data_IF_723065772737
#
_entry.id   IF_723065772737
#
_cell.length_a   1.000
_cell.length_b   1.000
_cell.length_c   1.000
_cell.angle_alpha   90.00
_cell.angle_beta   90.00
_cell.angle_gamma   90.00
#
_symmetry.space_group_name_H-M   'P 1'
#
loop_
_entity.id
_entity.type
_entity.pdbx_description
1 polymer ?
#
# COMPACT_ATOMS: atom_id res chain seq x y z
N UNK A 1 9.38 -41.13 -32.72
CA UNK A 1 9.01 -40.07 -32.38
C UNK A 1 8.83 -38.69 -33.72
N UNK A 2 7.39 -38.39 -33.51
CA UNK A 2 7.62 -37.04 -34.86
C UNK A 2 7.88 -36.06 -34.91
N UNK A 3 9.13 -35.48 -35.45
CA UNK A 3 9.54 -34.47 -35.57
C UNK A 3 8.90 -33.48 -36.49
N UNK A 4 7.62 -33.36 -36.57
CA UNK A 4 6.95 -32.31 -37.06
C UNK A 4 5.18 -31.82 -36.41
N UNK A 5 5.61 -31.96 -35.24
CA UNK A 5 4.31 -31.55 -34.45
C UNK A 5 4.43 -30.61 -33.48
N UNK A 6 4.33 -29.27 -34.14
CA UNK A 6 4.78 -27.87 -32.75
C UNK A 6 3.55 -28.00 -31.73
N UNK A 7 3.99 -28.30 -30.56
CA UNK A 7 3.42 -28.48 -29.28
C UNK A 7 3.18 -26.74 -29.39
N UNK A 8 2.28 -26.23 -28.57
CA UNK A 8 2.11 -24.36 -27.98
C UNK A 8 3.10 -24.56 -26.46
N UNK A 9 3.78 -24.04 -26.62
CA UNK A 9 4.77 -23.26 -25.39
C UNK A 9 3.49 -22.27 -24.36
N UNK A 10 3.11 -23.13 -23.29
CA UNK A 10 2.23 -22.56 -21.94
C UNK A 10 2.85 -21.07 -21.13
N UNK A 11 2.92 -20.22 -22.01
CA UNK A 11 4.11 -18.72 -21.42
C UNK A 11 3.36 -18.76 -19.56
N UNK A 12 1.44 -18.82 -19.68
CA UNK A 12 1.35 -18.40 -18.06
C UNK A 12 1.70 -19.43 -17.55
N UNK A 13 1.42 -21.44 -17.64
CA UNK A 13 2.13 -21.68 -16.82
C UNK A 13 4.03 -22.11 -16.05
N UNK A 14 4.28 -21.20 -17.53
CA UNK A 14 5.81 -21.18 -17.17
C UNK A 14 6.40 -20.23 -16.52
N UNK A 15 5.75 -19.23 -16.47
CA UNK A 15 6.02 -17.91 -15.96
C UNK A 15 6.95 -16.98 -16.84
N UNK A 16 6.87 -17.57 -18.74
CA UNK A 16 7.39 -16.84 -19.15
C UNK A 16 7.02 -15.77 -19.85
N UNK A 17 6.22 -15.34 -19.50
CA UNK A 17 4.87 -13.92 -19.72
C UNK A 17 5.65 -12.62 -19.08
N UNK A 18 5.04 -11.76 -20.05
CA UNK A 18 5.28 -10.15 -19.26
C UNK A 18 3.79 -9.33 -18.42
N UNK A 19 2.69 -10.59 -18.41
CA UNK A 19 1.92 -10.17 -17.59
C UNK A 19 2.03 -9.57 -16.13
N UNK A 20 1.58 -8.45 -15.68
CA UNK A 20 1.78 -7.84 -14.38
C UNK A 20 0.47 -8.56 -13.81
N UNK A 21 -0.51 -9.14 -13.94
CA UNK A 21 -1.35 -9.53 -13.32
C UNK A 21 -2.00 -10.89 -14.26
N UNK A 22 -2.75 -11.03 -14.78
CA UNK A 22 -3.83 -12.21 -15.26
C UNK A 22 -2.80 -12.57 -16.67
N UNK A 23 -2.89 -13.38 -16.92
CA UNK A 23 -2.15 -14.03 -18.22
C UNK A 23 -3.10 -15.00 -18.52
N UNK A 24 -3.54 -15.12 -19.79
CA UNK A 24 -4.33 -15.75 -20.86
C UNK A 24 -3.34 -16.48 -21.87
N UNK A 25 -3.57 -18.13 -21.75
CA UNK A 25 -2.09 -18.70 -22.57
C UNK A 25 -3.23 -18.78 -24.12
N UNK A 26 -2.79 -18.81 -25.27
CA UNK A 26 -3.08 -18.70 -26.65
C UNK A 26 -2.06 -19.64 -27.54
N UNK A 27 -2.67 -20.12 -28.65
CA UNK A 27 -1.98 -20.90 -29.31
C UNK A 27 -0.70 -20.10 -30.22
N UNK A 28 0.56 -20.31 -29.94
CA UNK A 28 1.24 -19.74 -30.27
C UNK A 28 1.90 -18.47 -29.62
N UNK A 29 1.19 -18.35 -28.61
CA UNK A 29 1.59 -16.63 -27.71
C UNK A 29 0.16 -16.44 -26.69
N UNK A 30 0.21 -15.61 -26.07
CA UNK A 30 -0.18 -15.20 -24.67
C UNK A 30 -1.01 -13.63 -24.58
N UNK A 31 -2.25 -13.40 -24.00
CA UNK A 31 -2.92 -12.36 -23.57
C UNK A 31 -2.71 -12.05 -22.43
N UNK A 32 -2.42 -10.73 -21.65
CA UNK A 32 -2.61 -9.69 -21.05
C UNK A 32 -3.34 -9.56 -20.35
N UNK A 33 -4.51 -9.61 -19.19
CA UNK A 33 -5.60 -8.68 -18.67
C UNK A 33 -5.51 -8.43 -17.43
N UNK A 34 -5.96 -7.32 -16.63
CA UNK A 34 -6.05 -6.55 -15.69
C UNK A 34 -7.33 -6.91 -14.63
N UNK A 35 -7.18 -6.95 -13.48
CA UNK A 35 -8.47 -6.89 -12.38
C UNK A 35 -9.21 -6.22 -12.61
N UNK A 36 -10.28 -6.21 -11.81
CA UNK A 36 -11.12 -4.81 -11.97
C UNK A 36 -11.06 -3.38 -11.05
N UNK A 37 -10.77 -2.64 -11.73
CA UNK A 37 -10.41 -1.26 -11.12
C UNK A 37 -8.51 -0.58 -11.33
N UNK A 38 -7.95 -1.83 -12.58
CA UNK A 38 -7.00 -1.96 -13.34
C UNK A 38 -7.21 -1.59 -15.04
N UNK A 39 -6.37 -0.75 -15.47
CA UNK A 39 -6.48 -1.13 -17.07
C UNK A 39 -5.27 -1.17 -17.49
N UNK A 40 -5.36 -2.11 -18.34
CA UNK A 40 -3.62 -2.24 -19.43
C UNK A 40 -2.84 -0.73 -19.42
N UNK A 41 -1.90 -0.10 -19.37
CA UNK A 41 -0.66 0.81 -19.24
C UNK A 41 -0.77 1.29 -20.93
N UNK A 42 -0.80 0.00 -21.67
CA UNK A 42 -0.28 -0.13 -23.19
C UNK A 42 -0.68 -1.58 -24.11
N UNK A 43 -0.95 -1.61 -25.41
CA UNK A 43 -1.63 -3.37 -25.68
C UNK A 43 0.10 -4.03 -25.65
N UNK A 44 1.35 -4.02 -25.62
CA UNK A 44 2.55 -4.10 -25.46
C UNK A 44 3.05 -5.00 -23.99
N UNK A 45 3.52 -3.96 -23.27
CA UNK A 45 3.97 -4.13 -21.89
C UNK A 45 3.34 -5.23 -20.84
N UNK A 46 1.83 -5.19 -20.83
CA UNK A 46 1.39 -6.25 -20.30
C UNK A 46 1.58 -5.46 -18.67
N UNK A 47 1.71 -4.45 -18.43
CA UNK A 47 1.44 -3.59 -17.20
C UNK A 47 0.01 -2.97 -17.23
N UNK A 48 -0.59 -3.36 -16.03
CA UNK A 48 -1.99 -2.71 -15.42
C UNK A 48 -1.07 -1.66 -14.24
N UNK A 49 -2.43 -0.87 -14.68
CA UNK A 49 -2.24 0.52 -14.22
C UNK A 49 -3.57 0.95 -13.25
N UNK A 50 -3.62 1.63 -12.11
CA UNK A 50 -4.71 1.73 -11.56
C UNK A 50 -5.74 2.44 -12.46
N UNK A 51 -7.08 2.12 -11.99
CA UNK A 51 -7.80 3.48 -12.35
C UNK A 51 -8.08 4.40 -11.61
N UNK A 52 -7.78 4.16 -10.23
CA UNK A 52 -7.85 5.12 -9.17
C UNK A 52 -6.82 6.14 -9.30
N UNK A 53 -6.53 7.41 -9.41
CA UNK A 53 -5.74 8.69 -9.81
C UNK A 53 -5.37 9.19 -8.10
N UNK A 54 -5.96 8.79 -7.38
CA UNK A 54 -5.64 8.97 -5.38
C UNK A 54 -4.79 8.02 -4.88
N UNK A 55 -3.55 8.37 -5.94
CA UNK A 55 -2.56 6.99 -4.82
C UNK A 55 -1.62 8.50 -4.27
N UNK A 56 -1.30 8.15 -3.05
CA UNK A 56 -0.45 8.26 -2.35
C UNK A 56 0.60 7.67 -1.65
N UNK A 57 1.99 8.34 -1.17
CA UNK A 57 2.98 7.32 -0.56
C UNK A 57 2.72 7.73 0.67
N UNK A 58 2.54 6.89 1.92
CA UNK A 58 2.67 7.11 3.12
C UNK A 58 3.79 7.21 3.57
N UNK A 59 5.31 7.40 4.34
CA UNK A 59 6.03 7.05 4.96
C UNK A 59 6.53 7.81 6.12
N UNK A 60 7.46 7.22 7.51
CA UNK A 60 7.62 7.84 8.27
C UNK A 60 9.34 8.33 7.78
N UNK A 61 9.35 9.22 8.76
CA UNK A 61 10.59 10.71 8.78
C UNK A 61 11.28 10.90 10.03
N UNK A 62 11.65 10.09 10.70
CA UNK A 62 11.91 10.13 12.00
C UNK A 62 10.97 10.81 13.27
N UNK A 63 10.84 12.11 13.02
CA UNK A 63 9.64 12.68 14.40
C UNK A 63 8.33 12.63 13.19
N UNK A 64 8.37 12.78 11.84
CA UNK A 64 7.26 12.90 11.24
C UNK A 64 7.34 11.78 10.43
N UNK A 65 5.24 11.99 9.88
CA UNK A 65 4.54 11.05 8.85
C UNK A 65 4.30 12.22 7.67
N UNK A 66 5.05 11.25 6.95
CA UNK A 66 4.21 12.41 5.34
C UNK A 66 3.93 11.67 4.38
N UNK A 67 3.29 12.09 3.39
CA UNK A 67 2.53 11.72 2.22
C UNK A 67 2.41 12.51 1.18
N UNK A 68 3.36 11.36 0.08
CA UNK A 68 3.75 12.45 -0.88
C UNK A 68 2.28 11.58 -2.33
N UNK A 69 1.53 12.89 -2.76
CA UNK A 69 0.89 12.54 -3.81
C UNK A 69 1.41 11.86 -4.72
N UNK A 70 1.40 10.63 -6.30
CA UNK A 70 1.82 10.23 -7.32
C UNK A 70 1.74 11.10 -8.19
N UNK A 71 0.74 11.90 -8.23
CA UNK A 71 0.09 12.56 -9.71
C UNK A 71 0.79 14.10 -9.81
N UNK A 72 0.83 14.65 -8.53
CA UNK A 72 1.23 16.08 -8.12
C UNK A 72 2.64 16.36 -7.54
N UNK A 73 3.03 14.68 -7.24
CA UNK A 73 4.38 14.92 -6.63
C UNK A 73 4.52 16.07 -5.19
N UNK A 74 3.15 16.24 -5.18
CA UNK A 74 3.26 17.16 -3.84
C UNK A 74 3.53 16.36 -2.11
N UNK A 75 4.49 16.71 -1.32
CA UNK A 75 4.36 16.33 -0.32
C UNK A 75 3.87 17.21 0.93
N UNK A 76 3.04 16.25 1.66
CA UNK A 76 1.90 16.45 2.92
C UNK A 76 2.78 16.32 4.19
N UNK A 77 2.77 17.18 5.02
CA UNK A 77 2.69 16.75 6.63
C UNK A 77 1.38 16.36 7.17
N UNK A 78 1.26 14.87 7.50
CA UNK A 78 0.71 14.38 7.84
C UNK A 78 0.31 14.27 9.53
N UNK A 79 1.35 13.93 10.18
CA UNK A 79 2.16 14.42 11.64
C UNK A 79 3.12 15.17 11.53
N UNK A 80 3.50 15.65 12.27
CA UNK A 80 4.95 16.86 12.57
C UNK A 80 5.65 16.23 14.06
N UNK A 81 4.79 16.57 15.16
CA UNK A 81 5.30 16.09 16.49
C UNK A 81 5.49 15.09 16.91
N UNK A 82 6.23 13.98 16.66
CA UNK A 82 6.46 12.70 17.37
C UNK A 82 7.98 12.54 18.02
N UNK A 83 7.87 11.66 18.32
CA UNK A 83 9.36 11.16 19.37
C UNK A 83 9.80 10.61 18.31
N UNK A 84 9.59 9.19 17.83
CA UNK A 84 9.89 8.36 16.80
C UNK A 84 9.20 7.18 17.01
N UNK A 85 8.86 7.35 15.64
CA UNK A 85 8.11 6.67 14.84
C UNK A 85 9.03 5.69 14.32
N UNK A 86 8.45 4.35 14.38
CA UNK A 86 9.15 2.83 13.94
C UNK A 86 8.22 2.32 13.16
N UNK A 87 6.84 2.16 13.44
CA UNK A 87 5.95 1.59 12.04
C UNK A 87 4.70 2.39 11.92
N UNK A 88 4.30 2.54 10.85
CA UNK A 88 2.72 2.61 10.53
C UNK A 88 2.29 2.08 9.43
N UNK A 89 0.96 2.24 9.63
CA UNK A 89 -0.09 1.39 8.66
C UNK A 89 -1.40 2.52 8.56
N UNK A 90 -2.35 1.80 7.65
CA UNK A 90 -3.60 2.59 7.08
C UNK A 90 -4.74 2.16 6.78
N UNK A 91 -5.66 2.55 7.50
CA UNK A 91 -7.39 2.15 7.25
C UNK A 91 -7.61 2.96 5.91
N UNK A 92 -7.88 2.75 4.74
CA UNK A 92 -8.74 3.18 3.88
C UNK A 92 -9.97 3.37 4.16
N UNK A 93 -10.49 2.95 4.60
CA UNK A 93 -12.06 2.79 4.83
C UNK A 93 -12.19 4.14 5.79
N UNK A 94 -11.84 4.27 6.55
CA UNK A 94 -11.68 4.96 7.55
C UNK A 94 -10.98 6.67 7.63
N UNK A 95 -9.82 6.29 6.77
CA UNK A 95 -8.96 7.70 6.53
C UNK A 95 -8.28 7.38 7.93
N UNK A 96 -8.07 6.61 8.28
CA UNK A 96 -6.87 6.23 10.14
C UNK A 96 -5.87 5.64 9.72
N UNK A 97 -4.83 6.62 10.30
CA UNK A 97 -3.40 6.22 10.16
C UNK A 97 -3.08 6.00 11.55
N UNK A 98 -2.73 4.54 11.90
CA UNK A 98 -1.98 4.01 13.06
C UNK A 98 -0.16 3.87 12.87
N UNK A 99 0.44 4.54 14.16
CA UNK A 99 1.59 4.30 13.93
C UNK A 99 1.75 4.25 15.65
N UNK A 100 3.16 3.11 15.70
CA UNK A 100 4.04 2.86 16.63
C UNK A 100 5.08 3.69 17.17
N UNK A 101 5.00 4.12 18.63
CA UNK A 101 6.27 5.62 18.97
C UNK A 101 6.86 4.33 19.78
N UNK A 102 8.07 4.15 19.58
CA UNK A 102 9.40 3.25 20.02
C UNK A 102 9.79 4.21 21.55
N UNK A 103 9.62 5.76 21.71
CA UNK A 103 9.89 6.49 22.64
C UNK A 103 8.87 6.02 23.83
N UNK A 104 7.51 6.38 23.40
CA UNK A 104 5.88 6.69 24.49
C UNK A 104 6.34 5.30 24.61
N UNK A 105 6.62 4.06 23.49
CA UNK A 105 6.43 2.71 23.67
C UNK A 105 4.31 2.58 23.84
N UNK A 106 3.81 3.31 22.82
CA UNK A 106 2.64 3.10 22.55
C UNK A 106 2.07 3.55 21.52
N UNK A 107 0.94 2.66 20.81
CA UNK A 107 0.68 2.91 19.19
C UNK A 107 -0.39 4.11 19.43
N UNK A 108 -0.21 5.13 18.35
CA UNK A 108 -1.25 6.38 18.57
C UNK A 108 -1.38 6.17 17.27
N UNK A 109 -3.07 7.07 16.89
CA UNK A 109 -3.57 6.92 15.03
C UNK A 109 -4.37 8.74 15.50
N UNK A 110 -4.71 8.70 14.25
CA UNK A 110 -5.28 9.76 13.89
C UNK A 110 -6.04 9.70 12.17
N UNK A 111 -6.89 10.90 11.92
CA UNK A 111 -7.61 10.56 11.02
C UNK A 111 -6.60 11.74 9.50
N UNK A 112 -6.63 11.01 8.77
CA UNK A 112 -5.82 11.67 7.97
C UNK A 112 -6.41 12.68 7.36
N UNK A 113 -6.42 13.97 8.48
CA UNK A 113 -7.60 15.23 7.46
C UNK A 113 -7.04 15.50 6.10
N UNK A 114 -8.17 15.58 5.50
CA UNK A 114 -7.74 15.62 3.45
C UNK A 114 -7.01 17.14 3.64
N UNK A 115 -6.01 15.93 3.25
CA UNK A 115 -4.90 17.61 2.59
C UNK A 115 -5.77 17.88 1.20
N UNK A 116 -6.15 17.52 1.33
CA UNK A 116 -6.91 18.27 -0.25
C UNK A 116 -7.62 19.26 -0.60
N UNK A 117 -7.72 19.91 0.69
CA UNK A 117 -7.91 21.68 0.54
C UNK A 117 -7.28 22.36 0.85
N UNK A 118 -5.52 22.10 0.42
CA UNK A 118 -4.72 22.78 0.64
C UNK A 118 -4.10 23.52 2.23
N UNK A 119 -5.36 22.83 3.21
CA UNK A 119 -5.32 23.33 4.22
C UNK A 119 -4.51 22.74 5.29
N UNK A 120 -2.96 22.39 5.67
CA UNK A 120 -2.34 21.53 6.30
C UNK A 120 -3.07 21.57 7.82
N UNK A 121 -3.86 20.81 7.90
CA UNK A 121 -4.67 20.36 9.56
C UNK A 121 -3.40 18.83 10.12
N UNK A 122 -2.32 19.19 10.33
CA UNK A 122 -1.72 17.87 10.99
C UNK A 122 -2.76 17.55 11.52
N UNK A 123 -2.95 16.24 11.85
CA UNK A 123 -4.02 15.07 12.71
C UNK A 123 -3.47 15.34 14.15
N UNK A 124 -4.32 15.40 14.47
CA UNK A 124 -4.36 15.23 16.35
C UNK A 124 -4.12 13.94 16.58
N UNK A 125 -2.94 13.36 17.21
CA UNK A 125 -2.72 12.08 17.43
C UNK A 125 -3.44 11.87 18.91
N UNK A 126 -3.73 10.52 19.17
CA UNK A 126 -5.02 9.89 19.69
C UNK A 126 -4.09 8.29 20.37
N UNK A 127 -3.41 8.71 21.40
CA UNK A 127 -2.80 7.38 22.00
C UNK A 127 -3.85 6.33 22.29
N UNK A 128 -3.60 5.00 21.90
CA UNK A 128 -4.70 4.02 21.91
C UNK A 128 -4.62 3.46 23.88
N UNK A 129 -3.32 4.17 24.73
CA UNK A 129 -3.36 3.60 25.97
C UNK A 129 -3.14 2.13 26.59
N UNK A 130 -2.33 1.63 25.46
CA UNK A 130 -2.29 -0.15 25.52
C UNK A 130 -1.72 0.12 27.38
N UNK A 131 -2.28 -1.39 27.51
CA UNK A 131 -2.30 -1.91 28.81
C UNK A 131 -1.01 -2.45 29.27
N UNK A 132 -0.02 -1.71 30.16
CA UNK A 132 1.71 -2.76 30.33
C UNK A 132 2.61 -1.82 29.88
N UNK A 133 3.73 -2.77 29.77
CA UNK A 133 5.09 -2.08 29.45
C UNK A 133 5.19 -2.53 27.40
N UNK A 134 4.39 -2.56 27.06
CA UNK A 134 3.93 -3.32 25.27
C UNK A 134 5.08 -2.31 24.68
N UNK A 135 6.13 -3.11 23.58
CA UNK A 135 7.10 -1.84 23.25
C UNK A 135 6.83 -2.23 21.39
N UNK A 136 5.69 -1.80 21.20
CA UNK A 136 5.26 -2.07 19.56
C UNK A 136 6.58 -1.69 19.05
N UNK A 137 6.60 -2.79 18.13
CA UNK A 137 7.88 -2.62 16.83
C UNK A 137 7.43 -2.74 15.43
N UNK A 138 5.92 -3.37 14.80
CA UNK A 138 5.54 -3.14 13.34
C UNK A 138 4.01 -3.58 13.43
N UNK A 139 3.55 -2.79 12.43
CA UNK A 139 1.82 -2.90 12.83
C UNK A 139 1.11 -3.38 11.55
N UNK A 140 0.01 -4.18 11.52
CA UNK A 140 -0.69 -5.04 10.43
C UNK A 140 -2.42 -4.10 10.41
N UNK A 141 -2.84 -3.30 9.69
CA UNK A 141 -4.20 -3.18 10.00
C UNK A 141 -5.23 -3.95 8.80
N UNK A 142 -5.79 -4.57 9.51
CA UNK A 142 -7.14 -5.60 9.06
C UNK A 142 -8.94 -4.35 9.04
N UNK A 143 -8.52 -3.58 7.96
CA UNK A 143 -9.52 -2.49 7.32
C UNK A 143 -10.90 -3.11 7.20
N UNK A 144 -11.05 -4.76 6.85
CA UNK A 144 -12.42 -5.51 6.68
C UNK A 144 -12.97 -5.89 7.94
N UNK A 145 -12.00 -6.20 8.55
CA UNK A 145 -12.57 -6.99 9.87
C UNK A 145 -12.28 -5.49 11.12
N UNK A 146 -11.72 -4.57 10.63
CA UNK A 146 -11.79 -3.39 11.67
C UNK A 146 -10.58 -4.11 13.10
N UNK A 147 -9.72 -4.57 12.54
CA UNK A 147 -8.41 -5.41 13.90
C UNK A 147 -7.45 -4.33 12.99
N UNK A 148 -6.47 -4.06 14.88
CA UNK A 148 -5.12 -3.92 14.69
C UNK A 148 -4.71 -4.96 15.05
N UNK A 149 -3.66 -5.13 14.52
CA UNK A 149 -2.17 -6.38 15.15
C UNK A 149 -0.99 -5.83 15.12
N UNK A 150 0.13 -5.99 15.81
CA UNK A 150 1.32 -5.33 16.69
C UNK A 150 2.25 -6.51 16.68
N UNK A 151 3.33 -6.38 16.70
CA UNK A 151 4.50 -7.34 17.25
C UNK A 151 5.34 -6.53 18.28
N UNK A 152 5.73 -6.96 19.28
CA UNK A 152 6.44 -6.29 19.99
C UNK A 152 7.54 -7.40 20.97
N UNK A 153 8.70 -6.61 21.59
CA UNK A 153 10.15 -6.88 21.76
C UNK A 153 9.96 -6.70 23.31
#
# INVERSE_FOLDING_TARGET
ENRKVCLDVDECATGAHHCSQICTNLNGTYACSCLDGFKLSDNLSGVCKSEREDVALLFANGPEIRSIDLKDRDEIGVIMEEKRIEAVDYNPNTEMIYWADSYDKTIKRSFMIDAKDGKVKAGYAQDLKMKGNSKPTALAVDWISNHLYWTET
#
